data_IF_565264363759
#
_entry.id   IF_565264363759
#
_cell.length_a   1.000
_cell.length_b   1.000
_cell.length_c   1.000
_cell.angle_alpha   90.00
_cell.angle_beta   90.00
_cell.angle_gamma   90.00
#
_symmetry.space_group_name_H-M   'P 1'
#
loop_
_entity.id
_entity.type
_entity.pdbx_description
1 polymer ?
#
# COMPACT_ATOMS: atom_id res chain seq x y z
N UNK A 1 3.70 -76.64 -2.04
CA UNK A 1 2.65 -75.21 -2.58
C UNK A 1 1.80 -75.03 -1.10
N UNK A 2 1.86 -73.59 -1.02
CA UNK A 2 0.97 -72.56 -0.09
C UNK A 2 2.06 -71.89 1.21
N UNK A 3 1.96 -70.44 1.38
CA UNK A 3 1.77 -69.36 0.86
C UNK A 3 2.20 -68.55 2.22
N UNK A 4 3.04 -67.21 1.41
CA UNK A 4 3.47 -66.43 1.95
C UNK A 4 2.36 -65.42 2.59
N UNK A 5 2.11 -65.35 3.59
CA UNK A 5 1.85 -63.81 4.19
C UNK A 5 2.28 -62.91 5.03
N UNK A 6 2.63 -62.31 4.34
CA UNK A 6 2.51 -60.90 4.59
C UNK A 6 2.36 -59.92 5.39
N UNK A 7 2.31 -59.99 6.87
CA UNK A 7 2.02 -58.59 7.78
C UNK A 7 2.69 -57.34 7.80
N UNK A 8 1.86 -56.52 6.90
CA UNK A 8 2.40 -55.36 7.67
C UNK A 8 1.94 -54.45 9.15
N UNK A 9 2.95 -53.95 9.84
CA UNK A 9 2.64 -53.60 11.13
C UNK A 9 2.95 -52.36 10.87
N UNK A 10 2.00 -51.10 10.84
CA UNK A 10 1.68 -49.45 10.81
C UNK A 10 3.05 -48.62 11.64
N UNK A 11 3.76 -48.14 10.67
CA UNK A 11 4.37 -47.05 11.69
C UNK A 11 3.47 -46.07 12.22
N UNK A 12 3.01 -45.58 13.24
CA UNK A 12 2.82 -44.61 14.11
C UNK A 12 3.30 -43.21 13.98
N UNK A 13 3.42 -42.50 12.59
CA UNK A 13 3.83 -41.28 12.79
C UNK A 13 2.95 -40.17 13.42
N UNK A 14 3.66 -40.01 14.73
CA UNK A 14 3.08 -38.76 15.96
C UNK A 14 3.54 -37.70 15.02
N UNK A 15 2.88 -37.31 14.35
CA UNK A 15 3.34 -35.52 13.72
C UNK A 15 2.03 -34.74 14.78
N UNK A 16 2.76 -34.34 15.77
CA UNK A 16 2.01 -33.29 16.38
C UNK A 16 1.31 -32.27 15.38
N UNK A 17 0.34 -32.03 15.39
CA UNK A 17 -1.12 -31.35 14.50
C UNK A 17 -0.41 -29.98 15.67
N UNK A 18 0.46 -29.11 14.77
CA UNK A 18 0.41 -27.39 15.81
C UNK A 18 -0.48 -27.14 15.13
N UNK A 19 -1.80 -27.05 16.38
CA UNK A 19 -2.98 -26.32 16.77
C UNK A 19 -2.26 -24.91 17.00
N UNK A 20 -2.14 -24.31 15.89
CA UNK A 20 -1.55 -22.66 16.08
C UNK A 20 -3.48 -22.28 16.30
N UNK A 21 -3.51 -22.29 17.36
CA UNK A 21 -4.92 -21.31 18.00
C UNK A 21 -4.61 -19.98 17.11
N UNK A 22 -5.54 -20.00 15.77
CA UNK A 22 -5.45 -18.61 15.39
C UNK A 22 -6.16 -17.28 15.79
N UNK A 23 -5.36 -16.75 16.88
CA UNK A 23 -5.88 -15.41 17.09
C UNK A 23 -6.69 -14.73 15.77
N UNK A 24 -7.67 -14.10 15.78
CA UNK A 24 -8.68 -13.88 14.33
C UNK A 24 -8.07 -12.43 14.24
N UNK A 25 -6.96 -12.61 13.48
CA UNK A 25 -6.44 -11.58 13.08
C UNK A 25 -6.58 -11.35 11.61
N UNK A 26 -7.72 -10.90 11.58
CA UNK A 26 -8.64 -11.04 10.21
C UNK A 26 -7.87 -11.18 9.10
N UNK A 27 -8.01 -11.93 8.34
CA UNK A 27 -7.74 -12.12 6.83
C UNK A 27 -8.26 -10.90 5.48
N UNK A 28 -7.12 -10.53 5.21
CA UNK A 28 -7.82 -9.68 3.76
C UNK A 28 -7.72 -10.60 2.55
N UNK A 29 -8.60 -10.00 2.13
CA UNK A 29 -8.39 -10.50 0.35
C UNK A 29 -7.55 -9.54 -0.58
N UNK A 30 -6.54 -10.47 -1.68
CA UNK A 30 -5.31 -9.72 -2.36
C UNK A 30 -5.64 -9.38 -3.11
N UNK A 31 -6.26 -8.76 -4.08
CA UNK A 31 -6.18 -8.57 -6.06
C UNK A 31 -4.99 -8.86 -6.11
N UNK A 32 -5.12 -9.90 -7.57
CA UNK A 32 -3.64 -10.77 -7.92
C UNK A 32 -3.08 -9.66 -8.97
N UNK A 33 -4.05 -8.94 -9.59
CA UNK A 33 -3.55 -8.23 -11.09
C UNK A 33 -3.14 -6.46 -10.28
N UNK A 34 -2.88 -5.71 -11.54
CA UNK A 34 -2.60 -4.23 -11.50
C UNK A 34 -3.76 -3.65 -11.24
N UNK A 35 -3.84 -2.80 -10.42
CA UNK A 35 -5.30 -2.25 -10.43
C UNK A 35 -5.24 -1.29 -12.20
N UNK A 36 -6.35 -1.51 -12.65
CA UNK A 36 -7.30 -0.34 -13.55
C UNK A 36 -7.90 0.48 -13.04
N UNK A 37 -7.32 1.71 -12.62
CA UNK A 37 -7.84 2.81 -12.35
C UNK A 37 -9.50 3.02 -12.46
N UNK A 38 -9.38 3.41 -13.83
CA UNK A 38 -10.64 3.45 -14.51
C UNK A 38 -11.68 3.00 -13.80
N UNK A 39 -11.23 1.73 -13.57
CA UNK A 39 -12.81 0.63 -13.71
C UNK A 39 -13.68 0.93 -12.28
N UNK A 40 -13.66 1.79 -11.13
CA UNK A 40 -13.33 2.01 -10.05
C UNK A 40 -13.90 3.38 -9.56
N UNK A 41 -12.61 4.12 -10.32
CA UNK A 41 -12.26 5.71 -9.61
C UNK A 41 -13.28 6.78 -9.80
N UNK A 42 -14.63 6.20 -10.41
CA UNK A 42 -15.76 7.76 -10.39
C UNK A 42 -16.84 6.73 -9.62
N UNK A 43 -16.94 5.79 -9.10
CA UNK A 43 -17.51 5.07 -7.99
C UNK A 43 -17.27 4.95 -6.72
N UNK A 44 -15.87 5.18 -6.37
CA UNK A 44 -15.08 4.82 -5.10
C UNK A 44 -15.31 6.36 -4.38
N UNK A 45 -15.61 6.38 -3.34
CA UNK A 45 -15.17 7.21 -2.32
C UNK A 45 -13.81 7.74 -2.08
N UNK A 46 -13.60 9.03 -2.06
CA UNK A 46 -12.37 9.34 -2.39
C UNK A 46 -11.99 10.68 -1.69
N UNK A 47 -11.43 10.44 0.16
CA UNK A 47 -11.21 9.22 0.43
C UNK A 47 -11.60 7.96 0.50
N UNK A 48 -11.32 6.62 0.59
CA UNK A 48 -11.27 5.32 1.07
C UNK A 48 -10.76 4.82 2.05
N UNK A 49 -11.57 4.88 3.41
CA UNK A 49 -10.73 4.31 4.69
C UNK A 49 -9.47 4.91 4.71
N UNK A 50 -9.11 6.01 5.01
CA UNK A 50 -7.69 6.93 4.69
C UNK A 50 -7.90 8.28 5.64
N UNK A 51 -7.14 8.68 6.57
CA UNK A 51 -7.25 9.71 7.36
C UNK A 51 -6.56 10.88 6.38
N UNK A 52 -6.93 11.07 5.62
CA UNK A 52 -6.02 12.34 4.88
C UNK A 52 -5.07 13.02 5.15
N UNK A 53 -5.64 14.07 6.64
CA UNK A 53 -4.93 14.61 6.99
C UNK A 53 -3.60 14.35 7.98
N UNK A 54 -3.32 12.70 7.21
CA UNK A 54 -2.26 11.75 8.03
C UNK A 54 -1.44 11.82 7.25
N UNK A 55 -1.53 11.76 5.87
CA UNK A 55 -0.74 11.66 4.91
C UNK A 55 0.56 12.87 4.48
N UNK A 56 1.49 12.46 4.15
CA UNK A 56 2.79 12.84 4.57
C UNK A 56 3.55 12.16 3.52
N UNK A 57 4.67 12.97 2.54
CA UNK A 57 5.42 12.84 1.75
C UNK A 57 6.89 13.14 2.41
N UNK A 58 8.19 12.25 2.87
CA UNK A 58 9.14 13.32 2.92
C UNK A 58 10.30 11.95 2.19
N UNK A 59 11.96 12.11 1.95
CA UNK A 59 12.58 11.37 1.06
C UNK A 59 13.02 10.53 2.34
N UNK A 60 13.25 9.22 1.57
CA UNK A 60 13.81 7.84 2.35
C UNK A 60 14.71 7.97 2.80
N UNK A 61 15.81 8.92 2.71
CA UNK A 61 17.07 9.50 2.79
C UNK A 61 17.16 10.40 3.34
N UNK A 62 18.23 11.10 4.88
CA UNK A 62 18.61 12.53 4.81
C UNK A 62 19.33 12.76 4.12
N UNK A 63 19.11 13.56 3.01
CA UNK A 63 19.97 14.03 2.32
C UNK A 63 20.58 15.93 2.72
N UNK A 64 21.62 15.71 2.46
CA UNK A 64 22.48 17.02 2.47
C UNK A 64 22.10 17.79 1.60
N UNK A 65 22.15 19.29 1.77
CA UNK A 65 21.48 20.05 0.67
C UNK A 65 22.50 19.79 -0.27
N UNK A 66 23.96 19.58 -0.31
CA UNK A 66 24.78 19.49 -1.60
C UNK A 66 24.63 18.52 -2.44
N UNK A 67 23.36 17.11 -1.40
CA UNK A 67 23.33 15.76 -2.28
C UNK A 67 22.00 16.37 -3.23
N UNK A 68 20.86 17.38 -2.80
CA UNK A 68 20.09 17.91 -3.04
C UNK A 68 20.24 18.62 -4.21
N UNK A 69 21.01 19.34 -4.42
CA UNK A 69 21.37 20.36 -5.38
C UNK A 69 22.14 19.43 -6.56
N UNK A 70 22.90 18.94 -6.45
CA UNK A 70 23.93 18.31 -7.76
C UNK A 70 23.33 16.73 -7.61
N UNK A 71 22.41 16.08 -6.75
CA UNK A 71 21.80 14.87 -7.35
C UNK A 71 20.45 14.69 -7.62
N UNK A 72 19.77 15.19 -6.67
CA UNK A 72 18.09 15.18 -6.68
C UNK A 72 17.78 15.81 -7.80
N UNK A 73 17.90 17.29 -7.53
CA UNK A 73 17.62 18.44 -8.23
C UNK A 73 17.40 17.50 -9.76
N UNK A 74 18.98 17.76 -10.61
CA UNK A 74 19.36 17.00 -12.11
C UNK A 74 18.58 15.91 -12.11
N UNK A 75 18.59 14.80 -11.25
CA UNK A 75 17.32 13.52 -11.29
C UNK A 75 15.98 13.94 -11.71
N UNK A 76 15.78 14.96 -11.15
CA UNK A 76 14.12 15.67 -11.45
C UNK A 76 13.73 15.98 -12.52
N UNK A 77 14.91 17.44 -12.84
CA UNK A 77 14.93 17.75 -14.40
C UNK A 77 14.88 16.91 -15.29
N UNK A 78 15.78 15.99 -14.93
CA UNK A 78 15.98 14.45 -16.08
C UNK A 78 14.45 13.43 -16.51
N UNK A 79 13.33 13.82 -15.28
CA UNK A 79 12.77 13.01 -16.07
C UNK A 79 11.25 13.56 -17.03
N UNK A 80 11.43 12.46 -18.19
CA UNK A 80 10.70 13.11 -19.34
C UNK A 80 9.19 11.93 -19.39
N UNK A 81 9.13 11.00 -18.83
CA UNK A 81 8.65 10.15 -18.95
C UNK A 81 7.11 9.61 -17.61
N UNK A 82 5.93 9.36 -17.70
CA UNK A 82 5.75 9.01 -16.16
C UNK A 82 6.34 7.69 -15.46
N UNK A 83 6.94 6.79 -16.04
CA UNK A 83 7.88 5.66 -15.64
C UNK A 83 9.07 6.38 -15.01
N UNK A 84 9.69 7.44 -15.81
CA UNK A 84 10.81 7.67 -14.67
C UNK A 84 10.40 8.39 -13.55
N UNK A 85 9.01 9.35 -13.29
CA UNK A 85 8.59 10.07 -12.25
C UNK A 85 8.05 9.13 -11.56
N UNK A 86 7.68 7.80 -12.30
CA UNK A 86 7.11 6.92 -10.86
C UNK A 86 8.28 6.39 -10.34
N UNK A 87 9.57 5.80 -11.33
CA UNK A 87 10.81 5.40 -9.96
C UNK A 87 11.43 6.47 -9.22
N UNK A 88 11.65 7.41 -9.73
CA UNK A 88 11.96 8.63 -8.71
C UNK A 88 11.23 8.48 -7.66
N UNK A 89 9.81 8.78 -7.57
CA UNK A 89 8.69 8.65 -6.35
C UNK A 89 9.10 7.50 -5.48
N UNK A 90 8.75 6.30 -6.37
CA UNK A 90 9.29 4.88 -5.43
C UNK A 90 10.64 4.64 -4.40
N UNK A 91 11.18 5.17 -5.53
CA UNK A 91 13.19 5.05 -4.96
C UNK A 91 13.17 6.42 -4.18
N UNK A 92 13.01 7.66 -4.14
CA UNK A 92 13.59 8.42 -3.20
C UNK A 92 12.86 8.65 -2.16
N UNK A 93 11.05 8.73 -2.52
CA UNK A 93 10.27 9.43 -1.63
C UNK A 93 9.27 7.89 -0.51
N UNK A 94 9.30 8.59 0.21
CA UNK A 94 8.19 7.81 1.40
C UNK A 94 7.21 8.24 1.54
N UNK A 95 5.84 7.27 1.08
CA UNK A 95 4.43 8.62 1.32
C UNK A 95 3.81 7.32 2.43
N UNK A 96 3.73 8.40 3.38
CA UNK A 96 3.10 7.40 4.94
C UNK A 96 1.73 7.89 5.36
N UNK A 97 0.53 7.38 6.23
CA UNK A 97 -0.43 7.81 6.08
C UNK A 97 -1.17 7.08 7.31
N UNK A 98 -2.28 7.00 8.26
CA UNK A 98 -3.00 6.28 8.68
C UNK A 98 -4.27 5.66 8.00
N UNK A 99 -4.36 4.38 7.86
CA UNK A 99 -5.87 3.78 7.13
C UNK A 99 -6.79 3.31 8.38
N UNK A 100 -7.81 3.34 7.79
CA UNK A 100 -8.89 3.05 9.06
C UNK A 100 -9.21 1.84 8.63
N UNK A 101 -9.37 0.52 9.13
CA UNK A 101 -9.38 -0.38 8.73
C UNK A 101 -10.65 -0.95 9.36
N UNK A 102 -11.99 -0.81 8.40
CA UNK A 102 -13.06 -1.65 8.87
C UNK A 102 -13.01 -2.84 9.18
N UNK A 103 -13.59 -3.42 10.24
CA UNK A 103 -13.71 -4.61 10.59
C UNK A 103 -15.20 -5.01 11.42
N UNK A 104 -16.09 -5.86 10.84
CA UNK A 104 -17.00 -6.87 11.71
C UNK A 104 -16.80 -6.52 12.96
N UNK A 105 -17.04 -5.96 13.68
CA UNK A 105 -17.05 -6.66 15.44
C UNK A 105 -17.59 -7.79 15.79
N UNK A 106 -17.28 -9.00 16.22
CA UNK A 106 -17.86 -10.36 17.18
C UNK A 106 -19.33 -9.95 17.22
N UNK A 107 -19.36 -8.68 18.18
CA UNK A 107 -20.51 -8.37 19.81
C UNK A 107 -21.44 -8.10 18.62
N UNK A 108 -21.64 -7.66 17.35
CA UNK A 108 -22.92 -6.35 16.92
C UNK A 108 -23.70 -7.74 15.45
N UNK A 109 -24.71 -8.63 16.30
CA UNK A 109 -25.73 -9.15 14.74
C UNK A 109 -26.14 -7.91 14.25
N UNK A 110 -25.52 -8.01 13.32
CA UNK A 110 -26.44 -6.99 12.44
C UNK A 110 -25.31 -6.12 11.07
N UNK A 111 -24.04 -6.52 11.25
CA UNK A 111 -23.11 -6.17 9.99
C UNK A 111 -22.77 -4.61 9.98
N UNK A 112 -22.86 -3.67 11.53
CA UNK A 112 -22.66 -2.50 11.51
C UNK A 112 -20.72 -2.83 11.80
N UNK A 113 -19.72 -2.08 10.84
CA UNK A 113 -18.60 -1.62 11.62
C UNK A 113 -18.23 -1.00 12.70
N UNK A 114 -18.57 -1.38 13.74
CA UNK A 114 -18.58 -0.89 14.78
C UNK A 114 -17.07 -0.80 15.57
N UNK A 115 -16.19 -1.42 15.38
CA UNK A 115 -14.85 -1.00 15.61
C UNK A 115 -13.76 -0.54 14.59
N UNK A 116 -13.69 0.50 14.78
CA UNK A 116 -12.23 0.97 13.93
C UNK A 116 -11.06 1.05 13.87
N UNK A 117 -10.22 0.49 13.37
CA UNK A 117 -9.03 -0.04 13.88
C UNK A 117 -7.81 1.11 12.74
N UNK A 118 -7.13 1.91 13.41
CA UNK A 118 -6.14 2.89 12.58
C UNK A 118 -4.50 2.00 12.63
N UNK A 119 -4.07 2.14 11.24
CA UNK A 119 -3.12 1.15 10.93
C UNK A 119 -1.90 1.94 10.46
N UNK A 120 -1.04 2.60 10.70
CA UNK A 120 0.26 3.57 10.50
C UNK A 120 0.61 2.64 9.95
N UNK A 121 0.77 3.47 8.29
CA UNK A 121 1.43 2.67 7.22
C UNK A 121 2.60 3.50 6.77
N UNK A 122 3.81 2.90 6.96
CA UNK A 122 5.14 4.43 7.07
C UNK A 122 5.32 4.29 5.83
N UNK A 123 5.35 3.43 4.54
CA UNK A 123 5.40 3.32 3.58
C UNK A 123 4.62 2.70 2.60
N UNK A 124 3.80 3.25 1.56
CA UNK A 124 2.29 2.61 1.07
C UNK A 124 2.61 2.19 -0.51
N UNK A 125 4.17 1.80 -0.85
CA UNK A 125 5.05 0.56 -1.46
C UNK A 125 4.91 -0.79 -1.14
N UNK A 126 4.68 -0.78 0.11
CA UNK A 126 5.50 -1.80 0.90
C UNK A 126 3.91 -2.87 1.56
N UNK A 127 4.00 -3.83 1.58
CA UNK A 127 3.04 -4.59 2.58
C UNK A 127 3.51 -4.76 4.01
N UNK A 128 2.02 -4.50 4.42
CA UNK A 128 2.15 -4.22 5.81
C UNK A 128 1.31 -5.34 6.59
N UNK A 129 1.48 -5.47 7.73
CA UNK A 129 0.62 -6.82 8.49
C UNK A 129 -0.67 -6.54 7.94
N UNK A 130 -1.32 -5.77 7.77
CA UNK A 130 -3.23 -5.30 7.55
C UNK A 130 -3.25 -4.86 6.72
N UNK A 131 -2.41 -3.72 5.86
CA UNK A 131 -3.10 -2.66 4.50
C UNK A 131 -2.01 -3.28 3.50
N UNK A 132 -1.88 -4.59 2.40
CA UNK A 132 -0.79 -4.49 1.50
C UNK A 132 -0.64 -3.31 0.83
N UNK A 133 0.63 -3.18 0.01
CA UNK A 133 1.14 -1.94 -1.05
C UNK A 133 0.20 -1.14 -1.74
N UNK A 134 0.15 -0.60 -1.90
CA UNK A 134 -0.57 0.72 -2.64
C UNK A 134 -0.29 0.53 -4.27
N UNK A 135 -1.01 0.55 -5.17
CA UNK A 135 -0.36 1.11 -7.06
C UNK A 135 -0.71 2.45 -6.81
N UNK A 136 -0.37 2.82 -7.44
CA UNK A 136 -0.11 4.34 -8.14
C UNK A 136 -0.03 4.72 -9.12
N UNK A 137 -1.25 5.38 -9.72
CA UNK A 137 -1.28 6.03 -10.60
C UNK A 137 -1.05 7.55 -10.69
N UNK A 138 0.14 8.05 -11.47
CA UNK A 138 0.45 9.52 -11.78
C UNK A 138 -0.70 10.03 -12.25
N UNK A 139 -1.00 11.52 -11.93
CA UNK A 139 -2.09 12.23 -12.93
C UNK A 139 -1.24 13.62 -13.49
N UNK A 140 -1.00 13.36 -14.75
CA UNK A 140 -0.28 14.67 -15.65
C UNK A 140 -1.02 16.13 -15.02
N UNK A 141 -0.01 16.51 -14.42
CA UNK A 141 -0.49 18.35 -15.00
C UNK A 141 -0.30 19.08 -15.78
N UNK A 142 0.20 19.91 -15.77
CA UNK A 142 0.62 21.45 -16.94
C UNK A 142 2.06 20.29 -17.65
N UNK A 143 1.58 19.53 -18.13
CA UNK A 143 2.65 18.50 -19.27
C UNK A 143 4.05 18.57 -18.66
N UNK A 144 3.64 17.82 -17.53
CA UNK A 144 4.79 16.94 -16.54
C UNK A 144 3.73 16.63 -15.65
N UNK A 145 4.20 15.07 -15.11
CA UNK A 145 3.93 14.25 -13.53
C UNK A 145 4.72 14.19 -13.22
N UNK A 146 5.82 15.73 -12.47
CA UNK A 146 6.69 16.41 -11.69
C UNK A 146 6.73 17.60 -11.99
N UNK A 147 6.43 18.59 -11.04
CA UNK A 147 7.05 19.42 -11.26
C UNK A 147 8.17 20.51 -9.87
N UNK A 148 8.89 21.30 -10.12
CA UNK A 148 10.16 21.14 -9.46
C UNK A 148 9.73 23.02 -9.54
N UNK A 149 9.83 23.85 -8.28
CA UNK A 149 9.73 25.54 -8.35
C UNK A 149 9.76 25.62 -7.18
N UNK A 150 10.78 26.96 -7.14
CA UNK A 150 11.70 27.44 -5.72
C UNK A 150 11.17 26.03 -4.68
N UNK A 151 12.15 25.27 -4.74
CA UNK A 151 13.28 24.01 -4.11
C UNK A 151 11.82 23.11 -3.42
N UNK A 152 10.57 23.79 -4.23
CA UNK A 152 9.17 22.61 -4.33
C UNK A 152 9.28 21.36 -5.04
N UNK A 153 9.03 20.52 -4.76
CA UNK A 153 8.67 18.97 -5.64
C UNK A 153 7.20 19.40 -5.54
N UNK A 154 6.69 19.13 -6.41
CA UNK A 154 5.10 18.65 -6.44
C UNK A 154 4.95 18.18 -7.39
N UNK A 155 4.28 16.81 -6.82
CA UNK A 155 3.06 15.43 -8.02
C UNK A 155 1.69 15.39 -7.48
N UNK A 156 0.86 15.03 -7.99
CA UNK A 156 -0.62 14.66 -8.12
C UNK A 156 -0.44 13.33 -8.22
N UNK A 157 -1.17 12.53 -7.47
CA UNK A 157 -1.32 10.50 -7.64
C UNK A 157 -2.94 10.17 -7.08
N UNK A 158 -3.13 8.83 -7.72
CA UNK A 158 -3.86 8.22 -6.94
C UNK A 158 -3.40 6.87 -6.51
N UNK A 159 -4.37 6.83 -5.36
CA UNK A 159 -3.23 5.14 -4.40
C UNK A 159 -4.59 4.47 -4.25
N UNK A 160 -4.13 2.90 -4.68
CA UNK A 160 -5.09 2.22 -4.59
C UNK A 160 -4.34 1.20 -3.76
N UNK A 161 -4.50 0.49 -2.66
CA UNK A 161 -4.12 -0.89 -2.18
C UNK A 161 -4.36 -2.20 -2.87
N UNK A 162 -3.57 -3.25 -2.74
CA UNK A 162 -4.19 -4.11 -3.05
C UNK A 162 -5.00 -4.86 -2.36
N UNK A 163 -5.48 -4.53 -1.29
CA UNK A 163 -6.68 -4.82 -0.36
C UNK A 163 -7.77 -4.33 -1.04
N UNK A 164 -9.03 -5.62 -1.21
CA UNK A 164 -10.21 -5.64 -1.96
C UNK A 164 -11.50 -6.15 -0.97
N UNK A 165 -12.64 -5.58 -1.18
CA UNK A 165 -13.63 -6.08 -0.37
C UNK A 165 -13.74 -7.11 -0.88
N UNK A 166 -14.09 -8.42 -0.34
CA UNK A 166 -15.19 -9.63 -1.12
C UNK A 166 -16.33 -9.44 -1.35
N UNK A 167 -16.72 -8.98 -1.34
CA UNK A 167 -18.42 -8.38 -1.51
C UNK A 167 -18.30 -7.17 -3.07
N UNK A 168 -17.04 -6.63 -3.07
CA UNK A 168 -16.69 -5.86 -4.34
C UNK A 168 -15.62 -6.12 -4.34
N UNK A 169 -15.11 -7.41 -5.38
CA UNK A 169 -13.92 -7.60 -5.89
C UNK A 169 -13.15 -5.98 -6.42
N UNK A 170 -13.72 -5.75 -7.66
CA UNK A 170 -13.56 -4.47 -8.46
C UNK A 170 -13.04 -3.40 -7.74
N UNK A 171 -13.21 -3.07 -6.33
CA UNK A 171 -13.39 -1.80 -5.80
C UNK A 171 -12.07 -1.96 -4.30
N UNK A 172 -10.98 -1.26 -4.87
CA UNK A 172 -9.69 -1.59 -3.36
C UNK A 172 -10.71 -0.93 -2.29
N UNK A 173 -10.38 -1.74 -1.03
CA UNK A 173 -10.70 -1.67 0.16
C UNK A 173 -10.31 -0.01 0.79
N UNK A 174 -8.50 0.47 0.07
CA UNK A 174 -8.41 1.78 0.65
C UNK A 174 -7.90 2.46 -1.11
N UNK A 175 -8.41 3.60 -0.86
CA UNK A 175 -8.16 4.46 -2.07
C UNK A 175 -8.32 6.25 -1.86
N UNK A 176 -7.10 6.52 -2.40
CA UNK A 176 -7.00 7.92 -2.02
C UNK A 176 -6.53 9.12 -3.11
N UNK A 177 -6.68 9.99 -3.71
CA UNK A 177 -5.59 11.17 -4.60
C UNK A 177 -5.40 12.11 -3.68
N UNK A 178 -4.02 12.59 -4.06
CA UNK A 178 -3.35 13.56 -3.27
C UNK A 178 -2.46 14.33 -4.03
N UNK A 179 -2.20 15.62 -3.68
CA UNK A 179 -1.29 16.48 -4.07
C UNK A 179 -0.04 16.76 -3.16
N UNK A 180 0.25 15.81 -3.36
CA UNK A 180 1.88 16.09 -2.85
C UNK A 180 2.63 16.92 -2.98
N UNK A 181 3.29 17.66 -1.45
CA UNK A 181 4.27 18.63 -1.78
C UNK A 181 5.23 18.83 -0.75
N UNK A 182 6.63 18.73 -1.32
CA UNK A 182 7.69 18.49 -0.70
C UNK A 182 8.65 19.63 -0.69
N UNK A 183 8.96 20.32 0.33
CA UNK A 183 10.00 21.27 0.51
C UNK A 183 11.60 20.93 0.61
N UNK A 184 12.20 20.80 -0.30
CA UNK A 184 13.52 20.14 -0.66
C UNK A 184 14.39 20.91 0.43
N UNK A 185 14.54 21.97 1.25
CA UNK A 185 15.24 22.46 1.73
C UNK A 185 14.78 21.94 3.48
N UNK A 186 13.81 22.08 3.92
CA UNK A 186 13.01 21.90 4.81
C UNK A 186 13.13 20.33 5.45
N UNK A 187 13.38 19.52 4.75
CA UNK A 187 13.27 18.34 4.95
C UNK A 187 14.51 17.24 5.06
N UNK A 188 15.79 17.95 5.76
CA UNK A 188 16.52 17.64 5.96
C UNK A 188 16.53 16.94 7.60
N UNK A 189 16.23 15.46 7.38
CA UNK A 189 15.85 15.09 8.81
C UNK A 189 17.31 15.31 9.55
#
# INVERSE_FOLDING_TARGET
MKKILMFLTPISIFCPVALSASCLDGTFNEHADDWNFSDFETTISNPKNIKTETIKVTFKQNYSSKAIENIIIPEIKDIKTKQDAEKFIQNKLRISLVATRPHSGWDVAGGAYDHIHEEIINDVFKDHTKVLRFEMQLIEGDNSFIKLENNKLTFKAKFASKNFDSKKPSEPLYYFTHNFELDLEKNNG
#
